data_IF_265733926863
#
_entry.id   IF_265733926863
#
_cell.length_a   1.000
_cell.length_b   1.000
_cell.length_c   1.000
_cell.angle_alpha   90.00
_cell.angle_beta   90.00
_cell.angle_gamma   90.00
#
_symmetry.space_group_name_H-M   'P 1'
#
loop_
_entity.id
_entity.type
_entity.pdbx_description
1 polymer ?
#
# COMPACT_ATOMS: atom_id res chain seq x y z
N UNK A 1 11.96 -0.02 1.69
CA UNK A 1 11.20 0.22 0.49
C UNK A 1 9.76 -0.82 0.14
N UNK A 2 8.50 -0.35 0.16
CA UNK A 2 7.69 -1.05 -0.38
C UNK A 2 7.42 -1.41 -1.73
N UNK A 3 7.32 -2.95 -1.72
CA UNK A 3 7.67 -3.57 -2.79
C UNK A 3 5.98 -4.43 -3.40
N UNK A 4 5.82 -4.02 -4.89
CA UNK A 4 4.90 -4.49 -6.08
C UNK A 4 5.38 -6.17 -5.94
N UNK A 5 4.83 -7.02 -5.28
CA UNK A 5 4.72 -8.15 -6.23
C UNK A 5 3.40 -8.66 -7.11
N UNK A 6 3.47 -8.47 -8.39
CA UNK A 6 2.90 -8.84 -9.51
C UNK A 6 2.51 -10.38 -9.26
N UNK A 7 0.99 -10.33 -9.26
CA UNK A 7 -0.20 -9.40 -10.30
C UNK A 7 -1.21 -8.25 -9.03
N UNK A 8 -0.88 -8.62 -7.43
CA UNK A 8 -1.35 -7.63 -7.03
C UNK A 8 -1.65 -8.14 -5.26
N UNK A 9 -0.27 -8.57 -4.91
CA UNK A 9 0.39 -8.41 -3.44
C UNK A 9 1.33 -7.01 -3.71
N UNK A 10 1.18 -6.74 -2.20
CA UNK A 10 2.13 -5.62 -2.01
C UNK A 10 2.41 -6.21 -0.56
N UNK A 11 4.42 -5.89 -0.10
CA UNK A 11 5.07 -5.84 0.85
C UNK A 11 5.26 -4.70 1.21
N UNK A 12 4.84 -4.74 2.66
CA UNK A 12 5.65 -3.78 3.37
C UNK A 12 6.59 -3.61 4.07
N UNK A 13 7.46 -2.49 4.35
CA UNK A 13 8.75 -2.91 4.73
C UNK A 13 8.52 -3.51 6.22
N UNK A 14 7.59 -3.61 7.16
CA UNK A 14 7.64 -4.23 8.28
C UNK A 14 7.23 -5.49 8.14
N UNK A 15 7.75 -5.94 6.50
CA UNK A 15 7.02 -7.75 6.28
C UNK A 15 6.04 -7.66 6.05
N UNK A 16 4.58 -6.87 6.48
CA UNK A 16 3.50 -7.65 5.87
C UNK A 16 2.96 -7.23 4.31
N UNK A 17 2.20 -8.41 3.86
CA UNK A 17 1.84 -8.28 2.84
C UNK A 17 0.58 -8.43 2.63
N UNK A 18 -0.15 -7.96 1.77
CA UNK A 18 -1.19 -6.90 1.46
C UNK A 18 -1.65 -7.51 0.48
N UNK A 19 -3.16 -8.95 0.45
CA UNK A 19 -3.01 -9.58 -1.15
C UNK A 19 -4.60 -9.18 -1.61
N UNK A 20 -4.34 -8.84 -2.74
CA UNK A 20 -6.15 -8.59 -3.37
C UNK A 20 -6.07 -8.77 -4.28
N UNK A 21 -7.55 -9.34 -4.77
CA UNK A 21 -7.63 -9.54 -5.95
C UNK A 21 -7.39 -8.91 -7.14
N UNK A 22 -6.68 -9.55 -8.45
CA UNK A 22 -6.21 -8.89 -9.18
C UNK A 22 -7.33 -7.87 -10.07
N UNK A 23 -8.53 -7.87 -10.09
CA UNK A 23 -9.42 -7.31 -10.77
C UNK A 23 -9.66 -5.67 -10.17
N UNK A 24 -10.08 -5.95 -8.84
CA UNK A 24 -9.49 -4.72 -7.53
C UNK A 24 -8.39 -3.99 -7.81
N UNK A 25 -7.28 -4.33 -8.22
CA UNK A 25 -5.71 -3.58 -8.37
C UNK A 25 -6.07 -3.14 -10.04
N UNK A 26 -6.68 -3.89 -10.74
CA UNK A 26 -6.65 -3.30 -12.33
C UNK A 26 -7.56 -1.88 -12.37
N UNK A 27 -8.63 -2.33 -11.48
CA UNK A 27 -9.42 -0.58 -11.06
C UNK A 27 -9.05 0.09 -10.63
N UNK A 28 -8.18 -0.31 -9.18
CA UNK A 28 -7.40 0.55 -9.07
C UNK A 28 -6.60 1.96 -9.40
N UNK A 29 -5.26 0.54 -10.24
CA UNK A 29 -4.46 1.34 -10.85
C UNK A 29 -5.02 2.29 -12.31
N UNK A 30 -6.57 1.91 -12.56
CA UNK A 30 -7.03 2.78 -13.73
C UNK A 30 -7.61 3.72 -13.45
N UNK A 31 -8.25 4.35 -12.24
CA UNK A 31 -8.58 4.76 -11.32
C UNK A 31 -7.05 6.05 -10.68
N UNK A 32 -6.53 5.48 -10.44
CA UNK A 32 -5.11 6.00 -10.28
C UNK A 32 -4.39 7.23 -11.13
N UNK A 33 -4.40 6.71 -12.37
CA UNK A 33 -4.40 7.84 -13.93
C UNK A 33 -4.50 9.37 -13.29
N UNK A 34 -6.02 9.80 -13.02
CA UNK A 34 -6.97 10.47 -12.89
C UNK A 34 -6.46 11.31 -11.33
N UNK A 35 -6.47 10.68 -10.43
CA UNK A 35 -6.34 11.17 -9.14
C UNK A 35 -5.14 10.13 -8.27
N UNK A 36 -4.60 10.36 -7.19
CA UNK A 36 -4.22 9.96 -6.10
C UNK A 36 -5.37 8.65 -5.52
N UNK A 37 -5.63 7.44 -5.00
CA UNK A 37 -6.03 6.83 -4.91
C UNK A 37 -5.05 5.99 -3.69
N UNK A 38 -6.12 5.59 -2.65
CA UNK A 38 -5.66 4.80 -0.86
C UNK A 38 -6.43 3.34 -1.22
N UNK A 39 -6.14 2.17 -0.76
CA UNK A 39 -6.73 0.88 -0.79
C UNK A 39 -6.46 0.68 0.30
N UNK A 40 -7.09 0.01 1.52
CA UNK A 40 -6.69 -0.44 2.89
C UNK A 40 -7.00 -1.96 2.57
N UNK A 41 -5.89 -2.78 3.33
CA UNK A 41 -6.23 -3.80 3.18
C UNK A 41 -6.60 -5.19 4.18
N UNK A 42 -8.06 -4.29 4.70
CA UNK A 42 -9.03 -4.93 6.02
C UNK A 42 -8.24 -5.94 6.79
N UNK A 43 -7.09 -5.64 6.64
CA UNK A 43 -6.46 -6.52 8.06
C UNK A 43 -6.49 -5.57 9.19
N UNK A 44 -6.43 -6.49 10.74
CA UNK A 44 -6.66 -5.63 12.16
C UNK A 44 -5.28 -4.56 12.30
N UNK A 45 -4.07 -4.57 11.05
CA UNK A 45 -3.25 -3.60 11.54
C UNK A 45 -3.12 -3.27 9.83
N UNK A 46 -4.07 -2.64 9.37
CA UNK A 46 -4.87 -1.89 8.17
C UNK A 46 -3.31 -1.14 7.58
N UNK A 47 -2.94 -2.14 6.74
CA UNK A 47 -1.83 -0.94 5.63
C UNK A 47 -2.91 -1.04 4.49
N UNK A 48 -1.97 0.42 4.01
CA UNK A 48 -3.12 0.90 2.86
C UNK A 48 -1.69 1.79 2.08
N UNK A 49 -2.35 0.94 0.73
CA UNK A 49 -1.31 0.65 -0.56
C UNK A 49 -1.87 2.11 -1.21
N UNK A 50 -0.53 2.99 -1.59
CA UNK A 50 -1.25 4.02 -1.78
C UNK A 50 -0.63 4.05 -3.30
N UNK A 51 -1.76 4.59 -4.76
CA UNK A 51 -1.42 4.54 -6.08
C UNK A 51 -1.82 5.90 -6.71
N UNK A 52 -0.65 5.70 -7.77
CA UNK A 52 -0.70 7.16 -8.15
C UNK A 52 0.11 7.21 -9.94
N UNK A 53 -0.61 7.59 -10.63
CA UNK A 53 -0.45 7.25 -12.19
C UNK A 53 -0.38 5.94 -12.94
N UNK A 54 -1.42 4.73 -12.24
CA UNK A 54 -1.08 3.67 -12.75
C UNK A 54 -0.04 2.79 -11.90
N UNK A 55 0.51 3.46 -11.06
CA UNK A 55 1.71 2.06 -10.29
C UNK A 55 2.01 2.98 -8.64
N UNK A 56 1.97 1.63 -7.99
CA UNK A 56 1.93 2.36 -6.31
C UNK A 56 3.53 2.92 -6.42
N UNK A 57 3.16 3.71 -5.24
CA UNK A 57 4.09 4.47 -5.37
C UNK A 57 4.14 4.55 -3.40
N UNK A 58 3.47 4.08 -2.67
CA UNK A 58 3.62 3.64 -1.58
C UNK A 58 2.89 3.00 -0.65
N UNK A 59 3.49 2.59 0.46
CA UNK A 59 2.53 1.99 1.47
C UNK A 59 2.41 2.70 3.02
N UNK A 60 1.29 2.96 3.44
CA UNK A 60 0.99 3.85 4.92
C UNK A 60 1.20 2.39 5.76
N UNK A 61 2.39 2.66 6.90
CA UNK A 61 2.14 1.08 7.51
C UNK A 61 1.72 1.95 8.84
N UNK A 62 0.76 1.59 9.41
CA UNK A 62 0.64 1.81 10.78
C UNK A 62 1.33 1.55 12.14
N UNK A 63 2.83 0.97 12.09
CA UNK A 63 3.42 0.62 12.65
C UNK A 63 4.75 1.62 12.42
N UNK A 64 4.65 2.54 11.96
CA UNK A 64 5.66 3.83 11.10
C UNK A 64 5.52 4.57 12.25
N UNK A 65 4.09 4.66 12.36
CA UNK A 65 3.48 5.51 13.67
C UNK A 65 4.25 5.53 15.05
N UNK A 66 4.44 4.21 14.84
CA UNK A 66 5.10 3.79 16.13
C UNK A 66 6.83 4.08 16.63
N UNK A 67 7.25 4.42 15.77
CA UNK A 67 8.62 4.75 15.25
C UNK A 67 8.90 6.08 15.36
N UNK A 68 8.65 6.98 16.41
CA UNK A 68 9.01 8.60 16.76
C UNK A 68 10.62 8.41 16.87
N UNK A 69 11.64 8.80 16.52
CA UNK A 69 12.59 9.00 17.11
C UNK A 69 12.32 9.66 18.15
N UNK A 70 12.74 8.77 19.48
CA UNK A 70 13.20 9.51 20.46
C UNK A 70 14.65 9.77 20.19
N UNK A 71 14.72 11.16 19.31
CA UNK A 71 15.52 12.49 19.95
C UNK A 71 16.09 12.98 21.61
N UNK A 72 16.83 12.42 22.02
CA UNK A 72 17.42 13.12 23.16
C UNK A 72 16.52 13.20 24.68
#
# INVERSE_FOLDING_TARGET
MPKEIFPSSYLCDCGHQSDFFENTIKEIKAMSYKRKVYLGDSAPDEHTIVFYRGEMVDILCPRQELEEPTSE
#
